data_IF_386239838221
#
_entry.id   IF_386239838221
#
_cell.length_a   1.000
_cell.length_b   1.000
_cell.length_c   1.000
_cell.angle_alpha   90.00
_cell.angle_beta   90.00
_cell.angle_gamma   90.00
#
_symmetry.space_group_name_H-M   'P 1'
#
loop_
_entity.id
_entity.type
_entity.pdbx_description
1 polymer ?
#
# COMPACT_ATOMS: atom_id res chain seq x y z
N UNK A 1 -17.23 -10.26 12.68
CA UNK A 1 -17.23 -9.60 11.31
C UNK A 1 -17.64 -8.19 12.03
N UNK A 2 -17.25 -7.21 12.58
CA UNK A 2 -18.18 -5.98 12.30
C UNK A 2 -18.10 -5.01 11.11
N UNK A 3 -19.35 -5.14 10.67
CA UNK A 3 -19.58 -3.87 9.14
C UNK A 3 -19.59 -2.32 9.50
N UNK A 4 -19.12 -1.74 9.05
CA UNK A 4 -19.45 0.00 9.83
C UNK A 4 -19.10 0.43 8.39
N UNK A 5 -19.21 0.52 6.79
CA UNK A 5 -18.64 0.66 6.05
C UNK A 5 -19.77 0.15 5.02
N UNK A 6 -20.46 1.53 4.82
CA UNK A 6 -21.42 0.96 3.38
C UNK A 6 -21.15 1.66 2.00
N UNK A 7 -22.16 1.59 1.01
CA UNK A 7 -22.04 1.86 -0.04
C UNK A 7 -22.07 3.90 -0.44
N UNK A 8 -22.94 4.42 0.85
CA UNK A 8 -22.97 5.63 1.38
C UNK A 8 -21.93 6.38 1.63
N UNK A 9 -20.90 5.61 2.50
CA UNK A 9 -19.98 5.52 2.96
C UNK A 9 -19.87 5.10 4.90
N UNK A 10 -18.68 5.63 5.53
CA UNK A 10 -18.93 5.51 6.97
C UNK A 10 -18.67 6.79 7.52
N UNK A 11 -20.26 6.41 8.66
CA UNK A 11 -20.31 7.20 9.93
C UNK A 11 -19.49 6.85 11.05
N UNK A 12 -18.89 8.01 11.42
CA UNK A 12 -17.89 8.15 12.69
C UNK A 12 -19.20 7.04 13.79
N UNK A 13 -20.16 7.39 14.03
CA UNK A 13 -20.72 6.32 15.26
C UNK A 13 -20.62 4.93 14.80
N UNK A 14 -20.80 4.92 13.58
CA UNK A 14 -20.79 3.00 13.43
C UNK A 14 -19.83 2.22 13.40
N UNK A 15 -18.31 3.30 13.07
CA UNK A 15 -17.09 3.25 13.63
C UNK A 15 -17.16 2.83 15.03
N UNK A 16 -17.20 3.48 15.83
CA UNK A 16 -17.12 3.57 17.28
C UNK A 16 -17.85 2.28 17.56
N UNK A 17 -19.12 2.64 17.27
CA UNK A 17 -19.98 1.25 17.47
C UNK A 17 -19.75 -0.18 17.32
N UNK A 18 -18.86 -0.39 16.11
CA UNK A 18 -18.33 -1.76 15.54
C UNK A 18 -16.99 -1.76 16.31
N UNK A 19 -15.92 -0.74 16.51
CA UNK A 19 -14.59 -1.30 17.96
C UNK A 19 -15.04 -1.59 18.92
N UNK A 20 -16.62 -0.36 19.67
CA UNK A 20 -17.20 -1.06 20.90
C UNK A 20 -17.55 -2.54 21.03
N UNK A 21 -18.58 -3.16 19.96
CA UNK A 21 -19.10 -4.06 20.27
C UNK A 21 -17.46 -5.41 20.18
N UNK A 22 -16.53 -5.02 19.21
CA UNK A 22 -15.73 -5.79 19.23
C UNK A 22 -14.77 -6.03 20.70
N UNK A 23 -14.79 -4.95 21.21
CA UNK A 23 -14.07 -5.00 22.55
C UNK A 23 -14.79 -5.51 23.66
N UNK A 24 -16.52 -5.54 23.50
CA UNK A 24 -17.36 -6.14 24.62
C UNK A 24 -17.57 -7.71 24.43
N UNK A 25 -17.46 -8.35 22.95
CA UNK A 25 -17.12 -9.10 22.59
C UNK A 25 -15.77 -10.07 23.03
N UNK A 26 -14.43 -9.07 23.43
CA UNK A 26 -13.39 -10.06 24.23
C UNK A 26 -12.69 -10.46 23.38
N UNK A 27 -13.00 -9.57 21.55
CA UNK A 27 -11.45 -10.01 20.88
C UNK A 27 -10.26 -9.09 21.31
N UNK A 28 -8.75 -10.67 20.70
CA UNK A 28 -7.57 -10.64 21.14
C UNK A 28 -7.25 -9.36 20.02
N UNK A 29 -7.46 -9.06 19.00
CA UNK A 29 -7.11 -8.46 17.50
C UNK A 29 -7.93 -7.79 17.01
N UNK A 30 -7.56 -6.31 16.82
CA UNK A 30 -8.40 -5.79 15.50
C UNK A 30 -8.07 -5.34 14.54
N UNK A 31 -8.65 -5.56 13.32
CA UNK A 31 -7.75 -5.30 11.79
C UNK A 31 -9.08 -4.42 11.12
N UNK A 32 -8.02 -3.08 11.19
CA UNK A 32 -9.00 -1.80 10.52
C UNK A 32 -8.34 -1.20 9.16
N UNK A 33 -8.75 -1.91 8.07
CA UNK A 33 -8.40 -1.05 6.60
C UNK A 33 -9.72 0.09 6.43
N UNK A 34 -9.62 1.10 7.38
CA UNK A 34 -10.51 2.14 7.23
C UNK A 34 -9.12 3.28 8.08
N UNK A 35 -9.64 5.03 7.49
CA UNK A 35 -9.27 5.56 8.24
C UNK A 35 -9.73 7.00 7.88
N UNK A 36 -9.40 8.34 8.73
CA UNK A 36 -10.54 9.59 8.23
C UNK A 36 -9.12 10.49 8.21
N UNK A 37 -8.92 10.84 7.41
CA UNK A 37 -7.43 11.92 6.86
C UNK A 37 -8.07 13.42 7.75
N UNK A 38 -7.27 13.74 7.89
CA UNK A 38 -7.12 15.46 8.57
C UNK A 38 -7.47 15.91 10.00
N UNK A 39 -7.73 14.57 10.81
CA UNK A 39 -8.22 14.53 12.35
C UNK A 39 -7.01 14.56 13.07
N UNK A 40 -7.55 15.93 14.17
CA UNK A 40 -6.68 15.80 15.15
C UNK A 40 -7.29 14.37 16.17
N UNK A 41 -6.54 13.97 17.11
CA UNK A 41 -6.61 12.45 18.00
C UNK A 41 -8.16 12.86 18.59
N UNK A 42 -8.57 13.78 18.87
CA UNK A 42 -9.81 14.16 20.00
C UNK A 42 -11.24 14.10 19.35
N UNK A 43 -10.99 14.26 17.64
CA UNK A 43 -12.15 14.05 16.65
C UNK A 43 -12.14 13.18 16.15
N UNK A 44 -10.95 12.08 15.89
CA UNK A 44 -11.11 11.14 14.87
C UNK A 44 -11.53 9.64 15.48
N UNK A 45 -12.71 9.16 15.26
CA UNK A 45 -13.52 8.02 15.68
C UNK A 45 -12.63 7.02 16.23
N UNK A 46 -11.72 6.26 15.10
CA UNK A 46 -10.43 6.19 15.27
C UNK A 46 -9.46 5.81 15.99
N UNK A 47 -9.02 6.71 16.11
CA UNK A 47 -8.29 7.03 17.41
C UNK A 47 -9.08 6.61 18.83
N UNK A 48 -10.28 7.55 19.23
CA UNK A 48 -10.77 7.68 20.65
C UNK A 48 -11.31 6.23 20.63
N UNK A 49 -11.93 5.27 19.83
CA UNK A 49 -12.69 3.86 20.11
C UNK A 49 -11.33 2.82 20.39
N UNK A 50 -10.38 3.09 19.36
CA UNK A 50 -9.08 2.48 19.86
C UNK A 50 -8.34 2.37 20.85
N UNK A 51 -8.37 3.54 21.52
CA UNK A 51 -7.62 3.66 22.81
C UNK A 51 -8.23 2.99 23.75
N UNK A 52 -9.79 2.82 23.70
CA UNK A 52 -10.89 1.86 24.33
C UNK A 52 -10.10 0.57 24.55
N UNK A 53 -9.75 -0.45 22.94
CA UNK A 53 -9.30 -1.47 22.82
C UNK A 53 -7.91 -1.15 23.67
N UNK A 54 -6.74 -0.63 23.43
CA UNK A 54 -5.98 -0.57 23.98
C UNK A 54 -5.78 -0.73 25.55
N UNK A 55 -6.48 0.51 26.37
CA UNK A 55 -7.19 0.01 27.78
C UNK A 55 -8.00 -1.43 28.00
N UNK A 56 -7.69 -2.03 27.07
CA UNK A 56 -8.15 -3.80 27.49
C UNK A 56 -7.55 -4.47 27.46
N UNK A 57 -5.89 -4.27 26.25
CA UNK A 57 -5.10 -4.70 25.97
C UNK A 57 -5.40 -5.99 24.83
N UNK A 58 -6.23 -4.94 23.66
CA UNK A 58 -6.36 -5.20 22.55
C UNK A 58 -5.86 -4.64 21.77
N UNK A 59 -5.11 -5.64 20.77
CA UNK A 59 -3.89 -5.13 20.01
C UNK A 59 -4.90 -4.43 18.79
N UNK A 60 -4.40 -3.27 18.14
CA UNK A 60 -5.28 -3.15 17.05
C UNK A 60 -3.88 -2.54 15.78
N UNK A 61 -4.54 -3.04 14.82
CA UNK A 61 -3.67 -2.47 13.34
C UNK A 61 -4.28 -1.57 12.78
N UNK A 62 -3.89 -0.89 11.86
CA UNK A 62 -5.02 0.53 10.65
C UNK A 62 -3.57 0.40 9.94
N UNK A 63 -4.61 0.27 8.83
CA UNK A 63 -3.93 0.85 7.60
C UNK A 63 -3.27 2.09 7.49
N UNK A 64 -2.32 2.55 7.27
CA UNK A 64 -1.11 4.27 6.79
C UNK A 64 -1.89 4.79 5.63
N UNK A 65 -3.35 4.68 5.12
CA UNK A 65 -3.81 5.20 3.50
C UNK A 65 -3.03 4.78 2.64
N UNK A 66 -3.58 5.78 1.37
CA UNK A 66 -3.24 5.35 -0.09
C UNK A 66 -2.59 6.81 -0.95
N UNK A 67 -3.18 7.88 -0.17
CA UNK A 67 -2.69 9.24 -0.44
C UNK A 67 -1.12 9.55 -0.80
N UNK A 68 -0.20 8.70 -1.13
CA UNK A 68 0.88 8.88 -1.06
C UNK A 68 1.40 9.00 -2.34
N UNK A 69 2.63 9.85 -3.06
CA UNK A 69 3.93 9.38 -1.88
C UNK A 69 4.58 10.86 -1.54
N UNK A 70 3.42 11.83 -1.31
CA UNK A 70 3.68 13.19 -0.51
C UNK A 70 3.53 12.92 0.89
N UNK A 71 4.46 13.73 1.83
CA UNK A 71 5.11 13.72 3.20
C UNK A 71 3.50 13.95 3.74
N UNK A 72 3.20 13.71 4.85
CA UNK A 72 2.42 13.95 6.13
C UNK A 72 0.65 13.63 5.43
N UNK A 73 0.78 12.46 4.89
CA UNK A 73 -0.57 12.30 4.23
C UNK A 73 -1.07 10.93 4.68
N UNK A 74 -0.18 10.74 6.20
CA UNK A 74 -1.31 9.36 6.16
C UNK A 74 -2.36 9.31 7.27
N UNK A 75 -3.37 8.67 7.55
CA UNK A 75 -4.29 8.39 8.55
C UNK A 75 -4.03 7.46 9.61
N UNK A 76 -4.74 7.17 10.93
CA UNK A 76 -4.41 6.33 11.59
C UNK A 76 -3.47 6.56 12.41
N UNK A 77 -2.39 7.56 12.50
CA UNK A 77 -1.05 7.40 12.75
C UNK A 77 -0.76 7.66 14.54
N UNK A 78 -2.15 6.80 15.66
CA UNK A 78 -2.37 7.28 16.35
C UNK A 78 -1.08 6.46 17.12
N UNK A 79 -0.48 6.99 18.46
CA UNK A 79 0.54 6.10 19.17
C UNK A 79 -0.18 5.02 19.91
N UNK A 80 -1.16 4.37 20.23
CA UNK A 80 -2.03 3.21 20.38
C UNK A 80 -2.01 2.28 19.53
N UNK A 81 -1.90 2.68 18.72
CA UNK A 81 -2.19 1.22 17.62
C UNK A 81 -0.81 1.08 16.41
N UNK A 82 -0.70 -0.08 15.99
CA UNK A 82 -0.04 -0.51 14.84
C UNK A 82 -0.49 0.01 13.62
N UNK A 83 0.53 1.21 13.05
CA UNK A 83 -0.15 1.80 11.64
C UNK A 83 1.13 1.19 10.65
N UNK A 84 -0.22 0.50 9.70
CA UNK A 84 0.80 -0.41 8.57
C UNK A 84 0.92 0.31 7.06
N UNK A 85 1.74 0.33 6.46
CA UNK A 85 2.16 1.03 5.23
C UNK A 85 2.29 -0.22 4.60
N UNK A 86 2.27 0.19 3.04
CA UNK A 86 2.26 -0.77 1.89
C UNK A 86 3.23 -1.43 1.43
N UNK A 87 4.09 -1.96 1.01
CA UNK A 87 5.47 -2.82 0.15
C UNK A 87 4.65 -3.69 -0.46
N UNK A 88 5.91 -3.73 -1.89
CA UNK A 88 5.28 -5.27 -2.75
C UNK A 88 6.04 -6.72 -2.08
N UNK A 89 5.78 -7.58 -3.28
CA UNK A 89 6.39 -8.79 -2.95
C UNK A 89 7.26 -9.25 -3.49
N UNK A 90 7.78 -10.50 -4.16
CA UNK A 90 9.03 -10.75 -4.83
C UNK A 90 8.04 -11.39 -6.06
N UNK A 91 6.86 -11.24 -6.61
CA UNK A 91 5.83 -11.68 -7.11
C UNK A 91 5.55 -10.23 -7.87
N UNK A 92 5.49 -11.07 -9.46
CA UNK A 92 4.97 -10.15 -10.78
C UNK A 92 3.84 -10.38 -11.82
N UNK A 93 2.63 -9.71 -11.64
CA UNK A 93 2.25 -10.19 -13.10
C UNK A 93 2.03 -10.41 -14.32
N UNK A 94 2.56 -10.21 -14.84
CA UNK A 94 3.09 -10.34 -16.09
C UNK A 94 2.18 -10.66 -17.82
N UNK A 95 2.67 -9.58 -18.72
CA UNK A 95 2.55 -9.74 -20.26
C UNK A 95 3.69 -10.53 -20.44
N UNK A 96 4.31 -11.53 -21.73
CA UNK A 96 5.69 -11.32 -22.41
C UNK A 96 5.02 -11.17 -23.54
N UNK A 97 6.19 -10.13 -24.13
CA UNK A 97 6.27 -9.69 -25.13
C UNK A 97 7.52 -10.51 -25.89
N UNK A 98 6.99 -11.27 -26.74
CA UNK A 98 8.13 -12.21 -27.73
C UNK A 98 8.26 -11.59 -29.09
N UNK A 99 9.01 -11.23 -29.43
CA UNK A 99 9.27 -10.32 -30.77
C UNK A 99 10.06 -11.44 -31.70
N UNK A 100 9.74 -11.36 -32.63
CA UNK A 100 9.84 -12.30 -34.23
C UNK A 100 11.32 -12.77 -34.54
N UNK A 101 12.65 -11.44 -33.85
CA UNK A 101 13.80 -11.70 -33.41
C UNK A 101 14.43 -12.75 -32.39
N UNK A 102 13.58 -13.38 -31.71
CA UNK A 102 13.96 -13.99 -30.47
C UNK A 102 13.72 -13.64 -29.24
N UNK A 103 13.51 -12.24 -29.19
CA UNK A 103 13.85 -11.16 -28.19
C UNK A 103 12.47 -11.64 -27.23
N UNK A 104 12.59 -11.66 -25.88
CA UNK A 104 11.47 -11.63 -24.81
C UNK A 104 11.63 -10.34 -23.75
N UNK A 105 10.26 -9.72 -23.70
CA UNK A 105 10.65 -9.00 -22.80
C UNK A 105 9.26 -8.61 -21.75
N UNK A 106 9.57 -8.99 -21.00
CA UNK A 106 8.29 -9.19 -19.70
C UNK A 106 7.88 -7.50 -19.53
N UNK A 107 6.85 -7.43 -19.77
CA UNK A 107 6.08 -6.09 -18.78
C UNK A 107 4.82 -7.01 -18.12
N UNK A 108 3.88 -6.06 -17.22
CA UNK A 108 3.41 -5.89 -16.03
C UNK A 108 2.27 -6.14 -16.82
N UNK A 109 0.81 -6.82 -16.37
CA UNK A 109 -0.45 -7.06 -16.50
C UNK A 109 -0.88 -8.33 -16.02
N UNK A 110 -2.27 -7.65 -15.65
CA UNK A 110 -3.28 -8.37 -14.92
C UNK A 110 -4.14 -8.97 -15.87
N UNK A 111 -4.37 -8.48 -17.20
CA UNK A 111 -5.84 -9.23 -18.17
C UNK A 111 -5.90 -10.28 -17.84
N UNK A 112 -7.31 -10.07 -17.64
CA UNK A 112 -7.91 -11.38 -17.34
C UNK A 112 -8.94 -11.99 -18.32
N UNK A 113 -8.86 -11.54 -19.59
CA UNK A 113 -9.63 -11.66 -20.69
C UNK A 113 -8.94 -13.03 -21.38
N UNK A 114 -9.51 -13.39 -22.26
CA UNK A 114 -9.43 -14.06 -23.66
C UNK A 114 -9.09 -13.35 -24.66
N UNK A 115 -7.92 -13.52 -25.65
CA UNK A 115 -7.10 -14.92 -25.73
C UNK A 115 -5.96 -14.87 -24.65
N UNK A 116 -5.07 -15.74 -23.93
CA UNK A 116 -4.23 -15.89 -23.33
C UNK A 116 -3.06 -15.24 -24.46
N UNK A 117 -2.87 -16.28 -25.26
CA UNK A 117 -1.95 -15.76 -25.94
C UNK A 117 -2.70 -15.27 -27.47
N UNK A 118 -1.82 -13.75 -28.03
CA UNK A 118 -2.05 -13.98 -29.33
C UNK A 118 -0.88 -14.18 -30.39
N UNK A 119 -0.61 -14.92 -31.39
CA UNK A 119 0.33 -14.86 -31.63
C UNK A 119 0.85 -14.31 -33.28
N UNK A 120 1.81 -14.31 -33.73
CA UNK A 120 2.62 -13.83 -34.85
C UNK A 120 1.32 -12.45 -35.64
N UNK A 121 1.35 -11.53 -34.58
CA UNK A 121 0.91 -10.13 -34.91
C UNK A 121 1.58 -9.16 -35.24
N UNK A 122 1.46 -8.46 -36.35
CA UNK A 122 1.93 -7.20 -36.75
C UNK A 122 2.27 -6.02 -35.55
N UNK A 123 3.35 -5.86 -35.23
CA UNK A 123 3.82 -4.81 -33.99
C UNK A 123 4.07 -3.31 -35.02
N UNK A 124 3.78 -2.62 -34.28
CA UNK A 124 3.46 -1.20 -35.09
C UNK A 124 3.79 0.04 -33.98
N UNK A 125 4.79 0.77 -34.05
CA UNK A 125 4.71 2.09 -32.85
C UNK A 125 4.13 2.80 -33.62
N UNK A 126 3.30 3.46 -32.51
CA UNK A 126 2.20 4.77 -33.37
C UNK A 126 2.29 6.52 -32.22
N UNK A 127 3.88 6.26 -31.35
CA UNK A 127 3.77 7.27 -30.47
C UNK A 127 3.32 7.57 -29.28
N UNK A 128 2.63 8.57 -29.09
CA UNK A 128 1.66 8.71 -28.12
C UNK A 128 0.04 7.58 -27.97
N UNK A 129 -0.24 7.42 -28.84
CA UNK A 129 -1.40 6.35 -29.33
C UNK A 129 -2.84 7.22 -29.14
N UNK A 130 -2.62 8.68 -29.01
CA UNK A 130 -3.68 9.54 -29.06
C UNK A 130 -4.51 10.12 -30.47
N UNK A 131 -3.63 9.79 -31.90
CA UNK A 131 -4.10 10.24 -32.74
C UNK A 131 -5.42 8.81 -33.70
N UNK A 132 -6.25 8.96 -33.02
CA UNK A 132 -7.55 7.82 -33.44
C UNK A 132 -7.72 7.61 -34.85
N UNK A 133 -7.02 7.88 -36.07
CA UNK A 133 -7.10 7.63 -37.00
C UNK A 133 -6.09 6.93 -37.47
N UNK A 134 -4.75 6.65 -37.16
CA UNK A 134 -3.69 5.81 -36.93
C UNK A 134 -4.32 4.94 -36.24
N UNK A 135 -5.08 5.07 -34.76
CA UNK A 135 -4.90 3.69 -33.83
C UNK A 135 -6.32 2.52 -34.61
N UNK A 136 -7.40 3.41 -35.32
CA UNK A 136 -8.75 2.53 -35.79
C UNK A 136 -7.77 1.75 -37.09
N UNK A 137 -6.55 2.37 -38.08
CA UNK A 137 -5.79 1.23 -39.22
C UNK A 137 -5.47 0.14 -38.53
N UNK A 138 -4.98 0.55 -37.15
CA UNK A 138 -4.45 -0.58 -36.60
C UNK A 138 -5.04 -1.44 -35.05
N UNK A 139 -6.24 -1.57 -35.98
CA UNK A 139 -6.97 -2.33 -35.04
C UNK A 139 -7.03 -3.85 -34.75
N UNK A 140 -6.41 -4.58 -35.75
CA UNK A 140 -5.85 -5.70 -35.94
C UNK A 140 -4.43 -5.99 -35.69
N UNK A 141 -3.94 -4.95 -35.20
CA UNK A 141 -1.98 -4.72 -34.53
C UNK A 141 -1.58 -5.09 -33.05
N UNK A 142 -0.70 -5.23 -32.89
CA UNK A 142 -0.10 -5.29 -31.60
C UNK A 142 0.29 -3.49 -31.35
N UNK A 143 -0.38 -2.67 -30.58
CA UNK A 143 0.50 -0.89 -30.84
C UNK A 143 1.43 -0.89 -29.52
N UNK A 144 2.70 -0.21 -30.01
CA UNK A 144 3.78 0.32 -29.24
C UNK A 144 3.52 1.95 -28.58
N UNK A 145 2.87 2.11 -27.91
CA UNK A 145 2.91 3.21 -27.59
C UNK A 145 3.39 4.20 -26.47
N UNK A 146 4.73 5.28 -26.42
CA UNK A 146 5.37 6.06 -25.72
C UNK A 146 4.80 6.85 -24.17
N UNK A 147 5.75 7.86 -23.40
CA UNK A 147 5.40 7.62 -22.06
C UNK A 147 5.23 9.36 -22.51
N UNK A 148 4.71 9.60 -23.56
CA UNK A 148 4.11 11.13 -23.83
C UNK A 148 3.31 11.76 -23.07
N UNK A 149 2.11 10.34 -22.82
CA UNK A 149 0.57 10.85 -22.33
C UNK A 149 0.33 10.35 -21.36
N UNK A 150 -0.39 10.43 -20.43
CA UNK A 150 -1.06 9.32 -19.11
C UNK A 150 -1.25 7.97 -19.22
N UNK A 151 -0.91 7.38 -18.77
CA UNK A 151 -1.60 5.99 -18.80
C UNK A 151 -2.90 5.76 -19.07
N UNK A 152 -3.62 6.41 -18.28
CA UNK A 152 -5.11 6.51 -18.41
C UNK A 152 -5.62 6.93 -19.83
N UNK A 153 -4.83 7.95 -20.26
CA UNK A 153 -5.44 8.53 -21.34
C UNK A 153 -4.94 7.16 -22.05
N UNK A 154 -3.68 7.09 -22.59
CA UNK A 154 -3.17 6.49 -23.09
C UNK A 154 -3.83 4.68 -23.60
N UNK A 155 -4.59 3.73 -22.34
CA UNK A 155 -4.90 3.05 -22.14
C UNK A 155 -6.66 2.88 -22.70
N UNK A 156 -7.07 4.11 -22.59
CA UNK A 156 -8.47 3.96 -22.73
C UNK A 156 -8.25 4.57 -24.50
N UNK A 157 -7.58 5.13 -25.09
CA UNK A 157 -7.91 5.51 -26.83
C UNK A 157 -7.28 4.23 -27.35
N UNK A 158 -6.56 3.13 -26.79
CA UNK A 158 -6.24 1.99 -27.61
C UNK A 158 -7.26 1.08 -27.17
N UNK A 159 -8.06 1.02 -25.98
CA UNK A 159 -9.39 0.25 -25.66
C UNK A 159 -10.45 1.06 -26.53
N UNK A 160 -10.62 2.22 -26.72
CA UNK A 160 -11.54 2.80 -27.76
C UNK A 160 -11.56 2.28 -29.26
N UNK A 161 -10.32 2.61 -29.57
CA UNK A 161 -9.64 2.02 -30.82
C UNK A 161 -10.16 0.18 -31.06
N UNK A 162 -10.61 -0.29 -30.46
CA UNK A 162 -10.22 -1.78 -30.28
C UNK A 162 -9.28 -2.54 -30.99
N UNK A 163 -8.06 -2.27 -30.75
CA UNK A 163 -6.49 -2.65 -31.13
C UNK A 163 -6.80 -3.84 -30.75
N UNK A 164 -5.70 -4.96 -31.12
CA UNK A 164 -6.01 -6.15 -31.02
C UNK A 164 -4.98 -6.32 -29.38
N UNK A 165 -3.80 -5.73 -28.93
CA UNK A 165 -3.08 -5.37 -28.09
C UNK A 165 -2.63 -4.22 -27.87
N UNK A 166 -2.31 -3.98 -27.03
CA UNK A 166 -1.64 -3.00 -26.36
C UNK A 166 -0.08 -2.35 -25.56
N UNK A 167 1.10 -2.27 -25.96
CA UNK A 167 2.17 -2.20 -25.18
C UNK A 167 2.54 -0.89 -24.40
N UNK A 168 2.88 -0.45 -23.53
CA UNK A 168 2.53 0.82 -23.43
C UNK A 168 3.98 1.25 -22.80
N UNK A 169 5.00 2.06 -22.85
CA UNK A 169 6.12 2.15 -22.59
C UNK A 169 5.92 3.39 -21.28
N UNK A 170 6.17 3.19 -20.06
CA UNK A 170 5.75 3.79 -19.11
C UNK A 170 6.84 4.29 -17.87
N UNK A 171 6.99 5.39 -17.32
CA UNK A 171 7.79 5.86 -16.25
C UNK A 171 6.83 6.24 -15.00
N UNK A 172 5.45 6.33 -15.22
CA UNK A 172 5.24 6.54 -13.99
C UNK A 172 5.13 5.51 -13.10
N UNK A 173 4.67 6.27 -11.57
CA UNK A 173 5.33 5.38 -10.57
C UNK A 173 3.94 4.81 -9.84
N UNK A 174 2.89 4.76 -10.57
CA UNK A 174 1.39 3.76 -10.00
C UNK A 174 0.92 3.27 -10.72
N UNK A 175 1.60 2.33 -11.39
CA UNK A 175 1.50 1.33 -12.62
C UNK A 175 0.45 0.05 -12.13
N UNK A 176 0.77 -0.10 -10.52
CA UNK A 176 -0.27 -0.93 -10.37
C UNK A 176 -1.63 -0.44 -10.52
N UNK A 177 -1.96 0.52 -10.57
CA UNK A 177 -3.27 1.22 -10.77
C UNK A 177 -4.06 0.95 -12.63
N UNK A 178 -3.00 0.75 -13.33
CA UNK A 178 -2.98 0.89 -14.57
C UNK A 178 -2.78 -0.82 -15.03
N UNK A 179 -2.07 -1.39 -14.72
CA UNK A 179 -2.04 -3.19 -15.04
C UNK A 179 -3.09 -4.18 -15.27
N UNK A 180 -4.64 -3.89 -14.62
CA UNK A 180 -5.57 -4.64 -14.68
C UNK A 180 -6.50 -3.78 -16.36
N UNK A 181 -5.61 -4.44 -17.58
CA UNK A 181 -6.76 -4.67 -18.73
C UNK A 181 -7.78 -4.89 -19.01
N UNK A 182 -9.02 -4.66 -19.64
CA UNK A 182 -9.71 -5.05 -19.96
C UNK A 182 -9.51 -5.63 -21.51
N UNK A 183 -8.94 -4.67 -22.07
CA UNK A 183 -8.46 -5.51 -23.08
C UNK A 183 -7.22 -5.95 -23.43
N UNK A 184 -6.33 -7.16 -24.33
CA UNK A 184 -4.58 -7.12 -24.10
C UNK A 184 -3.84 -5.80 -24.20
N UNK A 185 -3.12 -5.94 -23.47
CA UNK A 185 -2.21 -4.88 -23.03
C UNK A 185 -1.10 -5.52 -21.71
N UNK A 186 0.06 -4.90 -22.09
CA UNK A 186 0.76 -4.52 -20.80
C UNK A 186 1.69 -3.53 -21.00
N UNK A 187 2.26 -2.96 -19.63
CA UNK A 187 3.29 -2.04 -19.25
C UNK A 187 4.23 -2.36 -19.01
N UNK A 188 5.70 -1.61 -19.87
CA UNK A 188 7.00 -1.70 -20.19
C UNK A 188 7.80 -1.03 -19.80
N UNK A 189 8.72 -0.92 -18.84
CA UNK A 189 9.83 0.16 -18.52
C UNK A 189 10.43 0.88 -19.86
N UNK A 190 10.69 1.94 -19.64
CA UNK A 190 11.68 3.14 -20.69
C UNK A 190 12.73 2.00 -21.30
N UNK A 191 13.34 1.92 -20.34
CA UNK A 191 14.67 0.66 -20.56
C UNK A 191 14.52 -0.36 -21.82
N UNK A 192 13.54 -1.28 -21.49
CA UNK A 192 13.00 -2.15 -22.58
C UNK A 192 12.13 -1.70 -23.12
N UNK A 193 11.41 -0.79 -23.44
CA UNK A 193 10.51 0.02 -24.43
C UNK A 193 11.60 0.51 -25.85
N UNK A 194 13.29 0.66 -25.35
CA UNK A 194 14.37 1.09 -26.47
C UNK A 194 14.53 -0.27 -26.91
N UNK A 195 14.41 -1.31 -26.73
CA UNK A 195 14.88 -2.99 -27.23
C UNK A 195 13.50 -2.92 -28.52
N UNK A 196 12.14 -2.77 -27.67
CA UNK A 196 10.98 -2.51 -29.18
C UNK A 196 11.26 -1.53 -29.86
N UNK A 197 11.45 -0.56 -29.58
CA UNK A 197 11.42 0.36 -30.47
C UNK A 197 12.63 -0.10 -31.72
N UNK A 198 14.22 -0.80 -31.21
CA UNK A 198 15.01 -0.64 -31.90
C UNK A 198 14.72 -2.16 -32.84
N UNK A 199 14.13 -2.71 -32.83
CA UNK A 199 12.97 -4.05 -33.52
C UNK A 199 12.54 -3.48 -34.38
N UNK A 200 11.50 -2.70 -34.04
CA UNK A 200 10.47 -1.88 -34.60
C UNK A 200 10.92 -1.45 -36.04
N UNK A 201 11.99 -0.60 -35.89
CA UNK A 201 12.52 0.12 -36.74
C UNK A 201 13.59 -0.87 -38.08
N UNK A 202 13.66 -1.78 -37.87
CA UNK A 202 14.99 -2.68 -38.48
C UNK A 202 14.14 -3.85 -39.11
N UNK A 203 12.82 -4.22 -38.97
CA UNK A 203 12.03 -4.55 -39.45
C UNK A 203 11.88 -4.40 -40.13
N UNK A 204 11.51 -4.92 -41.36
CA UNK A 204 10.37 -4.57 -42.82
C UNK A 204 8.59 -4.81 -42.20
N UNK A 205 8.34 -6.30 -41.31
CA UNK A 205 7.40 -6.47 -41.06
C UNK A 205 7.55 -7.09 -39.79
N UNK A 206 7.21 -6.13 -38.49
CA UNK A 206 7.87 -6.58 -37.46
C UNK A 206 6.40 -7.58 -37.11
N UNK A 207 7.12 -8.45 -35.84
CA UNK A 207 5.95 -8.95 -35.44
C UNK A 207 5.98 -9.44 -34.25
N UNK A 208 5.18 -9.87 -33.33
CA UNK A 208 5.37 -10.64 -32.21
C UNK A 208 3.72 -10.95 -31.72
N UNK A 209 4.86 -12.15 -30.15
CA UNK A 209 3.60 -12.95 -29.61
C UNK A 209 3.30 -12.08 -28.66
N UNK A 210 2.33 -12.19 -27.88
CA UNK A 210 2.04 -11.34 -26.30
C UNK A 210 1.15 -12.66 -25.94
N UNK A 211 1.51 -13.00 -24.11
CA UNK A 211 1.38 -13.91 -23.00
C UNK A 211 1.20 -13.49 -22.16
N UNK A 212 -0.37 -13.91 -21.49
CA UNK A 212 -0.47 -13.34 -19.92
C UNK A 212 -0.94 -13.74 -19.38
N UNK A 213 -1.20 -13.71 -18.45
CA UNK A 213 -1.76 -14.73 -17.28
C UNK A 213 -0.77 -15.99 -16.76
N UNK A 214 0.31 -14.70 -16.89
CA UNK A 214 1.77 -15.67 -16.23
C UNK A 214 2.34 -14.77 -14.71
N UNK A 215 2.79 -15.49 -14.01
CA UNK A 215 3.01 -15.40 -12.47
C UNK A 215 4.47 -15.47 -12.58
N UNK A 216 5.18 -14.56 -12.20
CA UNK A 216 6.82 -14.57 -12.26
C UNK A 216 7.12 -14.43 -10.80
N UNK A 217 7.51 -15.61 -9.96
CA UNK A 217 8.07 -15.33 -8.30
C UNK A 217 10.00 -15.30 -8.18
N UNK A 218 10.31 -14.52 -7.54
CA UNK A 218 11.64 -14.34 -7.05
C UNK A 218 12.19 -13.03 -7.90
N UNK A 219 11.16 -12.07 -7.99
CA UNK A 219 11.54 -10.60 -8.50
C UNK A 219 12.56 -9.61 -7.86
N UNK A 220 13.48 -9.20 -7.86
CA UNK A 220 14.63 -8.06 -7.53
C UNK A 220 14.44 -6.98 -7.58
N UNK A 221 14.57 -5.93 -6.66
CA UNK A 221 14.42 -6.08 -5.22
C UNK A 221 12.62 -6.07 -4.74
N UNK A 222 12.89 -6.87 -4.09
CA UNK A 222 11.80 -6.64 -2.97
C UNK A 222 12.05 -7.04 -1.46
N UNK A 223 11.41 -6.40 -0.82
CA UNK A 223 10.02 -5.52 -0.61
C UNK A 223 10.69 -4.42 -1.45
N UNK A 224 9.54 -3.53 -1.89
CA UNK A 224 9.97 -2.05 -2.33
C UNK A 224 8.67 -1.41 -1.85
N UNK A 225 8.75 -0.16 -1.18
CA UNK A 225 7.59 0.79 -0.55
C UNK A 225 6.63 0.99 -1.91
N UNK A 226 5.44 0.65 -1.09
CA UNK A 226 4.65 1.23 -2.89
C UNK A 226 4.31 2.41 -2.71
N UNK A 227 4.34 3.05 -3.97
CA UNK A 227 4.41 4.65 -4.40
C UNK A 227 3.04 5.40 -3.82
N UNK A 228 1.92 4.72 -4.00
CA UNK A 228 0.63 5.35 -3.11
C UNK A 228 0.33 5.07 -1.56
N UNK A 229 1.43 4.30 -1.12
CA UNK A 229 1.48 4.19 0.15
C UNK A 229 1.62 5.63 1.32
N UNK A 230 1.06 5.85 2.15
CA UNK A 230 0.75 7.52 2.67
C UNK A 230 2.22 7.51 3.82
N UNK A 231 2.72 8.62 3.66
CA UNK A 231 3.86 8.58 4.28
C UNK A 231 3.34 9.66 5.61
N UNK A 232 4.19 9.55 6.72
CA UNK A 232 4.79 10.32 7.54
C UNK A 232 5.04 11.51 7.32
N UNK A 233 4.85 12.65 8.53
CA UNK A 233 5.13 12.15 9.59
C UNK A 233 3.46 12.23 10.24
N UNK A 234 3.22 12.23 10.96
CA UNK A 234 1.64 11.92 11.60
C UNK A 234 1.39 13.58 11.63
N UNK A 235 -0.14 13.78 11.26
CA UNK A 235 -0.34 15.02 11.21
C UNK A 235 -0.88 15.45 13.08
N UNK A 236 -1.86 13.93 13.66
CA UNK A 236 -2.49 13.99 14.78
C UNK A 236 -1.48 13.65 15.72
N UNK A 237 -0.36 13.12 16.28
CA UNK A 237 0.73 13.00 16.83
C UNK A 237 1.92 12.62 16.52
N UNK A 238 2.77 14.49 16.19
CA UNK A 238 4.16 14.47 15.27
C UNK A 238 5.24 13.72 15.94
N UNK A 239 5.44 13.86 17.53
CA UNK A 239 6.18 13.29 18.23
C UNK A 239 6.64 11.73 18.09
N UNK A 240 5.58 11.03 17.36
CA UNK A 240 5.44 9.60 17.08
C UNK A 240 5.43 9.53 15.97
N UNK A 241 6.54 8.56 15.59
CA UNK A 241 7.32 7.99 14.06
C UNK A 241 6.11 7.38 13.59
N UNK A 242 5.21 7.46 11.84
CA UNK A 242 4.97 6.65 11.88
C UNK A 242 5.08 7.34 10.10
N UNK A 243 4.58 5.70 9.11
CA UNK A 243 4.10 4.72 9.58
C UNK A 243 5.22 3.54 10.64
N UNK A 244 4.34 2.76 11.57
CA UNK A 244 4.85 2.04 12.06
C UNK A 244 5.93 0.74 11.47
N UNK A 245 5.32 0.20 10.79
CA UNK A 245 5.79 -0.59 9.80
C UNK A 245 5.47 -0.72 8.51
N UNK A 246 6.02 -1.81 7.36
CA UNK A 246 5.52 -2.03 6.30
C UNK A 246 4.96 -3.54 6.17
N UNK A 247 4.10 -3.79 5.63
CA UNK A 247 3.26 -5.56 5.34
C UNK A 247 3.22 -5.97 3.76
N UNK A 248 3.10 -6.46 3.18
CA UNK A 248 2.50 -6.70 1.67
C UNK A 248 0.90 -6.69 1.39
N UNK A 249 1.59 -5.03 0.67
CA UNK A 249 0.47 -4.21 0.44
C UNK A 249 0.34 -4.24 -1.45
N UNK A 250 0.67 -4.41 -2.10
CA UNK A 250 0.54 -4.50 -3.55
C UNK A 250 -0.54 -6.15 -4.05
N UNK A 251 -1.07 -6.02 -4.89
CA UNK A 251 -1.55 -6.54 -5.90
C UNK A 251 -1.63 -8.14 -4.71
N UNK A 252 -2.42 -7.91 -4.12
CA UNK A 252 -2.34 -9.22 -2.98
C UNK A 252 -3.86 -10.30 -3.76
N UNK A 253 -4.29 -11.79 -3.07
CA UNK A 253 -4.97 -12.18 -3.92
C UNK A 253 -5.52 -12.57 -2.28
N UNK A 254 -6.77 -12.49 -2.54
CA UNK A 254 -7.76 -12.80 -1.27
C UNK A 254 -9.09 -13.26 -1.69
N UNK A 255 -9.87 -13.65 -0.91
CA UNK A 255 -11.45 -14.31 -1.26
C UNK A 255 -12.25 -12.78 -1.50
N UNK A 256 -12.77 -13.01 -2.33
CA UNK A 256 -14.10 -12.55 -2.85
C UNK A 256 -15.41 -12.35 -2.90
N UNK A 257 -16.47 -11.31 -2.80
CA UNK A 257 -17.85 -11.70 -3.11
C UNK A 257 -18.23 -12.24 -4.52
N UNK A 258 -18.68 -13.32 -4.98
CA UNK A 258 -19.54 -13.09 -6.25
C UNK A 258 -20.46 -12.71 -7.03
N UNK A 259 -20.84 -11.80 -5.71
CA UNK A 259 -21.87 -10.93 -6.38
C UNK A 259 -21.20 -9.15 -6.54
N UNK A 260 -19.43 -9.49 -6.31
CA UNK A 260 -19.32 -8.19 -6.89
C UNK A 260 -17.99 -8.34 -8.18
N UNK A 261 -18.31 -7.47 -9.16
CA UNK A 261 -17.27 -7.84 -9.99
C UNK A 261 -15.90 -7.76 -9.94
N UNK A 262 -15.29 -8.69 -10.43
CA UNK A 262 -13.78 -8.41 -10.33
C UNK A 262 -13.04 -8.25 -11.72
N UNK A 263 -13.86 -7.69 -12.96
CA UNK A 263 -13.48 -7.06 -13.55
C UNK A 263 -14.37 -7.07 -15.03
N UNK A 264 -14.34 -6.58 -16.46
CA UNK A 264 -14.81 -6.55 -17.68
C UNK A 264 -13.89 -7.09 -18.52
N UNK A 265 -14.04 -8.03 -19.33
CA UNK A 265 -13.30 -8.06 -20.68
C UNK A 265 -13.40 -7.33 -21.94
N UNK A 266 -13.18 -7.51 -23.18
CA UNK A 266 -13.02 -6.84 -24.31
C UNK A 266 -13.85 -6.53 -25.09
N UNK A 267 -15.20 -7.09 -24.51
CA UNK A 267 -16.83 -7.66 -25.14
C UNK A 267 -17.58 -6.63 -24.24
N UNK A 268 -16.97 -6.04 -23.06
CA UNK A 268 -18.13 -5.54 -21.78
C UNK A 268 -18.68 -6.41 -21.03
N UNK A 269 -18.31 -7.64 -21.28
CA UNK A 269 -19.10 -8.78 -20.46
C UNK A 269 -18.48 -8.78 -18.37
N UNK A 270 -18.86 -8.68 -17.99
CA UNK A 270 -18.76 -8.27 -16.34
C UNK A 270 -18.39 -9.64 -15.98
N UNK A 271 -17.19 -9.96 -15.02
CA UNK A 271 -16.53 -10.84 -14.66
C UNK A 271 -16.60 -11.28 -13.22
N UNK A 272 -16.74 -12.24 -12.70
CA UNK A 272 -16.83 -12.93 -11.20
C UNK A 272 -16.09 -13.76 -10.99
N UNK A 273 -15.67 -13.57 -9.76
CA UNK A 273 -14.59 -14.50 -9.44
C UNK A 273 -14.62 -14.54 -7.45
N UNK A 274 -14.05 -15.87 -6.77
CA UNK A 274 -14.17 -16.26 -5.68
C UNK A 274 -12.86 -15.49 -5.14
N UNK A 275 -11.92 -15.26 -5.53
CA UNK A 275 -10.85 -14.36 -5.48
C UNK A 275 -10.79 -13.19 -6.56
N UNK A 276 -9.76 -12.20 -5.76
CA UNK A 276 -9.23 -10.86 -6.44
C UNK A 276 -8.16 -10.59 -6.01
N UNK A 277 -7.53 -9.84 -6.94
CA UNK A 277 -5.96 -9.04 -6.59
C UNK A 277 -6.03 -7.73 -6.45
N UNK A 278 -5.73 -6.87 -5.35
CA UNK A 278 -6.11 -5.50 -5.09
C UNK A 278 -4.79 -5.49 -4.37
N UNK A 279 -4.82 -3.80 -4.20
CA UNK A 279 -3.43 -3.07 -3.99
C UNK A 279 -3.75 -2.40 -2.91
N UNK A 280 -3.54 -1.73 -1.64
CA UNK A 280 -3.52 -0.55 -0.63
C UNK A 280 -2.90 -1.22 0.33
N UNK A 281 -2.31 -0.23 1.22
CA UNK A 281 -2.55 -0.16 3.05
C UNK A 281 -3.55 -1.34 3.90
N UNK A 282 -4.72 -1.25 3.29
CA UNK A 282 -5.98 -1.83 3.73
C UNK A 282 -5.76 -3.31 3.39
N UNK A 283 -4.38 -4.07 2.08
CA UNK A 283 -4.22 -5.39 2.44
C UNK A 283 -2.91 -5.79 3.04
N UNK A 284 -2.32 -4.52 3.62
CA UNK A 284 -1.34 -4.42 4.61
C UNK A 284 -1.73 -4.92 5.90
N UNK A 285 -2.59 -3.83 6.37
CA UNK A 285 -2.87 -4.23 7.72
C UNK A 285 -3.54 -5.47 8.13
N UNK A 286 -3.88 -6.27 7.32
CA UNK A 286 -4.85 -7.37 8.18
C UNK A 286 -3.28 -8.48 7.74
N UNK A 287 -2.29 -8.50 7.01
CA UNK A 287 -1.30 -9.23 7.43
C UNK A 287 -0.76 -8.68 8.87
N UNK A 288 -0.65 -7.61 8.77
CA UNK A 288 0.26 -7.65 10.66
C UNK A 288 -0.37 -7.41 11.55
N UNK A 289 -2.16 -7.26 11.41
CA UNK A 289 -3.12 -7.76 12.30
C UNK A 289 -3.03 -9.67 12.48
N UNK A 290 -2.85 -10.41 11.20
CA UNK A 290 -2.59 -11.86 11.49
C UNK A 290 -1.58 -12.01 12.29
N UNK A 291 0.09 -11.67 11.90
CA UNK A 291 1.20 -11.64 12.61
C UNK A 291 1.06 -11.42 14.09
N UNK A 292 -0.01 -10.29 14.54
CA UNK A 292 -0.07 -10.03 15.63
C UNK A 292 -0.61 -11.17 16.57
N UNK A 293 -1.43 -12.06 16.10
CA UNK A 293 -2.63 -12.48 16.54
C UNK A 293 -1.52 -13.90 16.87
N UNK A 294 -0.70 -14.33 16.22
CA UNK A 294 0.16 -15.43 16.72
C UNK A 294 0.98 -15.27 17.44
N UNK A 295 1.64 -13.83 17.21
CA UNK A 295 2.36 -13.56 18.39
C UNK A 295 2.02 -13.55 20.07
N UNK A 296 0.39 -12.94 19.94
CA UNK A 296 -0.36 -13.03 21.03
C UNK A 296 -0.41 -14.66 21.55
N UNK A 297 -0.71 -15.83 20.55
CA UNK A 297 -0.79 -17.05 21.00
C UNK A 297 0.10 -17.29 22.03
N UNK A 298 1.22 -17.12 21.13
CA UNK A 298 2.50 -17.48 22.12
C UNK A 298 3.16 -16.81 23.35
N UNK A 299 2.70 -15.40 23.61
CA UNK A 299 2.96 -14.74 24.49
C UNK A 299 1.67 -13.63 24.67
N UNK A 300 1.12 -14.58 25.37
CA UNK A 300 -0.68 -14.59 26.08
C UNK A 300 -0.78 -13.21 27.11
N UNK A 301 0.43 -13.15 27.57
CA UNK A 301 0.92 -11.93 28.59
C UNK A 301 1.31 -10.32 28.22
N UNK A 302 1.76 -10.73 26.72
CA UNK A 302 2.38 -9.08 26.19
C UNK A 302 1.31 -8.55 25.84
N UNK A 303 1.46 -7.44 26.19
CA UNK A 303 0.73 -6.07 26.08
C UNK A 303 0.37 -6.04 24.52
N UNK A 304 -0.64 -4.88 24.28
CA UNK A 304 -0.28 -4.15 22.75
C UNK A 304 1.18 -3.79 22.31
N UNK A 305 1.34 -2.93 23.33
CA UNK A 305 2.96 -2.08 22.70
C UNK A 305 4.09 -3.36 23.17
N UNK A 306 4.02 -3.91 23.33
CA UNK A 306 4.93 -5.03 23.97
C UNK A 306 4.48 -5.90 22.36
N UNK A 307 3.94 -6.56 21.75
CA UNK A 307 3.58 -6.83 20.53
C UNK A 307 3.85 -5.92 19.21
N UNK A 308 3.78 -4.66 18.77
CA UNK A 308 4.03 -3.55 18.12
C UNK A 308 5.27 -3.35 18.53
N UNK A 309 6.31 -3.23 19.67
CA UNK A 309 7.27 -3.19 19.59
C UNK A 309 8.81 -4.80 19.41
N UNK A 310 7.67 -5.43 19.50
CA UNK A 310 8.33 -7.01 18.96
C UNK A 310 8.21 -6.67 17.50
N UNK A 311 7.70 -6.43 17.02
CA UNK A 311 6.88 -6.37 15.49
C UNK A 311 8.02 -5.15 14.71
N UNK A 312 8.32 -4.27 15.51
CA UNK A 312 8.98 -2.86 14.98
C UNK A 312 10.44 -3.07 15.20
N UNK A 313 11.05 -4.33 16.36
CA UNK A 313 12.59 -4.05 16.55
C UNK A 313 12.74 -4.85 15.79
N UNK A 314 12.08 -6.04 15.01
CA UNK A 314 12.32 -7.43 14.41
C UNK A 314 12.81 -6.97 13.14
N UNK A 315 11.72 -5.68 12.46
CA UNK A 315 11.37 -5.65 11.23
C UNK A 315 12.66 -5.49 10.31
N UNK A 316 12.74 -6.10 8.46
CA UNK A 316 13.92 -6.07 8.10
C UNK A 316 13.96 -4.57 7.14
N UNK A 317 15.10 -4.33 7.61
CA UNK A 317 15.24 -2.86 6.63
C UNK A 317 15.78 -3.10 5.17
N UNK A 318 16.39 -4.08 4.90
CA UNK A 318 16.66 -5.07 3.87
C UNK A 318 15.77 -5.67 3.01
N UNK A 319 15.75 -5.55 1.69
CA UNK A 319 15.01 -6.36 0.69
C UNK A 319 16.22 -7.51 0.11
N UNK A 320 15.71 -8.57 -0.42
CA UNK A 320 15.88 -9.68 -1.29
C UNK A 320 17.05 -9.88 -1.90
N UNK A 321 17.95 -8.21 -2.26
CA UNK A 321 19.42 -8.46 -2.43
C UNK A 321 20.27 -8.13 -1.50
N UNK A 322 19.68 -7.65 -0.10
CA UNK A 322 20.43 -7.37 0.83
C UNK A 322 20.90 -5.85 0.97
N UNK A 323 20.30 -4.95 0.50
CA UNK A 323 20.25 -3.86 0.18
C UNK A 323 19.09 -3.06 0.89
N UNK A 324 19.19 -2.12 1.27
CA UNK A 324 18.44 -1.49 1.99
C UNK A 324 16.92 -0.82 0.99
N UNK A 325 15.94 -1.58 1.58
CA UNK A 325 14.26 -1.27 1.00
C UNK A 325 14.69 -0.06 0.20
N UNK A 326 13.84 0.50 -0.95
CA UNK A 326 13.35 1.27 -1.58
C UNK A 326 12.14 1.69 -1.77
N UNK A 327 12.25 3.18 -2.01
CA UNK A 327 11.10 3.84 -2.47
C UNK A 327 10.52 4.23 -4.00
N UNK A 328 9.27 3.66 -4.34
CA UNK A 328 9.05 3.75 -5.78
C UNK A 328 8.44 5.26 -6.19
N UNK A 329 7.81 6.21 -4.84
CA UNK A 329 6.99 7.42 -4.60
C UNK A 329 8.72 8.29 -4.28
N UNK A 330 9.68 7.91 -4.19
CA UNK A 330 10.97 8.52 -4.32
C UNK A 330 11.58 8.11 -5.02
N UNK A 331 11.35 8.00 -6.26
CA UNK A 331 12.71 7.64 -7.48
C UNK A 331 13.65 6.16 -7.07
N UNK A 332 12.75 5.47 -6.28
CA UNK A 332 14.01 4.40 -5.81
C UNK A 332 14.80 4.15 -5.05
N UNK A 333 15.26 5.62 -4.21
CA UNK A 333 15.95 5.96 -3.28
C UNK A 333 15.49 5.00 -2.16
N UNK A 334 17.02 4.66 -1.24
CA UNK A 334 16.61 4.05 0.10
C UNK A 334 15.20 4.51 0.65
N UNK A 335 14.58 3.82 1.29
CA UNK A 335 13.33 4.33 1.83
C UNK A 335 13.49 4.83 3.23
N UNK A 336 12.92 5.98 3.58
CA UNK A 336 13.00 6.35 4.97
C UNK A 336 11.71 5.63 6.09
N UNK A 337 12.39 5.93 7.25
CA UNK A 337 11.09 5.83 8.18
C UNK A 337 9.95 6.36 8.36
N UNK A 338 9.80 7.41 7.81
CA UNK A 338 8.45 8.10 7.18
C UNK A 338 8.10 7.44 6.21
N UNK A 339 8.38 6.17 5.42
CA UNK A 339 7.57 5.74 4.32
C UNK A 339 7.28 4.21 4.61
N UNK A 340 8.36 3.58 5.42
CA UNK A 340 8.75 2.36 6.04
C UNK A 340 8.42 1.93 7.60
N UNK A 341 8.13 2.79 7.88
CA UNK A 341 8.62 2.84 9.54
C UNK A 341 9.70 2.19 10.08
N UNK A 342 9.78 0.68 11.10
CA UNK A 342 11.05 0.36 10.86
C UNK A 342 11.57 -0.98 10.04
N UNK A 343 10.26 -0.98 8.61
CA UNK A 343 10.53 -1.81 7.88
C UNK A 343 9.98 -2.81 7.49
N UNK A 344 10.05 -3.67 7.04
CA UNK A 344 9.15 -4.98 6.68
C UNK A 344 8.79 -5.96 7.53
N UNK A 345 7.81 -6.04 7.78
CA UNK A 345 7.16 -7.61 8.78
C UNK A 345 8.09 -8.84 8.59
N UNK A 346 8.77 -9.31 9.70
CA UNK A 346 9.08 -10.66 10.08
C UNK A 346 8.85 -11.22 11.25
N UNK A 347 7.80 -12.36 11.06
CA UNK A 347 6.80 -12.76 11.93
C UNK A 347 7.88 -13.61 12.37
N UNK A 348 8.60 -14.60 12.12
CA UNK A 348 9.87 -15.56 12.96
C UNK A 348 10.55 -14.90 13.62
N UNK A 349 11.38 -13.58 13.22
CA UNK A 349 11.94 -12.60 14.29
C UNK A 349 11.56 -12.35 15.89
N UNK A 350 10.32 -11.91 15.23
CA UNK A 350 9.29 -10.93 16.26
C UNK A 350 8.86 -12.35 17.50
N UNK A 351 8.76 -13.04 16.74
CA UNK A 351 8.40 -14.31 18.50
C UNK A 351 9.50 -14.25 19.00
N UNK A 352 10.75 -13.83 19.31
CA UNK A 352 11.80 -13.94 19.90
C UNK A 352 12.53 -12.70 19.77
N UNK A 353 12.23 -11.23 20.79
CA UNK A 353 12.76 -10.18 20.04
C UNK A 353 13.63 -9.83 20.87
N UNK A 354 14.30 -10.79 22.16
CA UNK A 354 15.26 -10.10 23.28
C UNK A 354 14.49 -9.07 24.16
N UNK A 355 13.96 -8.05 23.55
CA UNK A 355 13.85 -6.96 24.15
C UNK A 355 12.71 -6.22 23.41
N UNK A 356 12.15 -5.73 24.51
CA UNK A 356 10.75 -4.96 24.23
C UNK A 356 10.41 -3.34 24.87
N UNK A 357 10.01 -2.58 24.05
CA UNK A 357 9.75 -1.12 24.55
C UNK A 357 7.85 -1.28 25.08
N UNK A 358 7.80 -1.57 26.13
CA UNK A 358 6.58 -1.33 26.46
C UNK A 358 6.00 -0.18 26.97
N UNK A 359 4.43 0.10 26.95
CA UNK A 359 3.61 0.86 27.69
C UNK A 359 1.99 0.41 27.94
N UNK A 360 1.79 1.26 28.59
CA UNK A 360 0.17 1.15 28.95
C UNK A 360 -0.64 2.11 28.94
N UNK A 361 -1.92 2.28 29.68
CA UNK A 361 -2.33 3.42 29.41
C UNK A 361 -2.25 4.40 30.21
N UNK A 362 -1.46 4.52 31.22
CA UNK A 362 -0.95 5.54 31.83
C UNK A 362 0.15 6.55 31.54
N UNK A 363 0.87 5.71 30.28
CA UNK A 363 1.17 6.07 29.59
C UNK A 363 1.39 7.29 28.11
N UNK A 364 -0.08 6.79 27.71
CA UNK A 364 -0.56 7.58 26.87
C UNK A 364 -1.02 8.56 27.28
N UNK A 365 -1.70 8.48 28.40
CA UNK A 365 -2.67 9.73 29.32
C UNK A 365 -1.53 10.60 29.64
N UNK A 366 -0.35 10.31 29.88
CA UNK A 366 0.52 11.25 29.87
C UNK A 366 1.45 11.82 28.95
N UNK A 367 1.11 11.09 27.91
CA UNK A 367 1.28 12.05 26.17
C UNK A 367 0.41 12.67 26.48
N UNK A 368 -0.84 12.38 26.29
CA UNK A 368 -1.84 13.43 26.16
C UNK A 368 -2.02 14.55 26.63
N UNK A 369 -1.48 13.88 28.13
CA UNK A 369 -1.28 15.66 28.95
C UNK A 369 -0.16 16.65 28.64
N UNK A 370 0.98 15.74 27.97
CA UNK A 370 1.61 16.87 27.01
C UNK A 370 1.74 17.49 26.09
N UNK A 371 0.81 17.13 25.03
CA UNK A 371 0.23 17.50 24.23
C UNK A 371 -0.31 18.95 24.45
N UNK A 372 -0.54 19.89 23.43
CA UNK A 372 -0.98 21.08 23.77
C UNK A 372 -2.63 20.82 23.47
N UNK A 373 -3.37 19.91 24.14
CA UNK A 373 -4.72 19.86 24.25
C UNK A 373 -5.70 20.36 25.09
N UNK A 374 -6.99 20.64 25.11
CA UNK A 374 -7.58 21.09 26.46
C UNK A 374 -8.04 19.92 27.33
N UNK A 375 -8.24 19.76 28.36
CA UNK A 375 -8.72 18.49 29.57
C UNK A 375 -9.56 18.27 29.05
N UNK A 376 -10.97 18.92 27.68
CA UNK A 376 -11.74 18.63 27.54
C UNK A 376 -12.06 17.51 26.08
N UNK A 377 -10.30 18.23 25.32
CA UNK A 377 -9.83 17.19 24.47
C UNK A 377 -9.41 16.00 24.77
N UNK A 378 -8.56 15.61 25.74
CA UNK A 378 -8.03 14.57 26.66
C UNK A 378 -8.95 14.20 27.05
N UNK A 379 -10.13 14.22 27.97
CA UNK A 379 -11.42 13.64 27.87
C UNK A 379 -12.25 13.12 26.80
N UNK A 380 -12.16 13.62 25.31
CA UNK A 380 -12.96 12.98 24.21
C UNK A 380 -11.99 11.42 23.82
N UNK A 381 -10.78 11.73 23.95
CA UNK A 381 -10.07 10.75 23.69
C UNK A 381 -10.17 9.48 24.88
N UNK A 382 -9.59 9.88 26.16
CA UNK A 382 -9.64 8.50 27.38
C UNK A 382 -11.13 8.56 27.59
N UNK A 383 -12.24 9.02 27.29
CA UNK A 383 -13.61 9.23 27.57
C UNK A 383 -14.07 8.92 29.25
N UNK A 384 -12.94 9.43 29.82
CA UNK A 384 -12.52 9.48 31.28
C UNK A 384 -12.18 10.94 31.90
N UNK A 385 -13.29 11.75 33.05
CA UNK A 385 -12.57 12.82 33.49
C UNK A 385 -11.50 12.85 34.99
N UNK A 386 -11.57 11.06 35.16
CA UNK A 386 -10.38 10.88 36.40
C UNK A 386 -9.12 10.22 35.32
N UNK A 387 -8.24 10.92 35.22
CA UNK A 387 -7.15 10.77 34.79
C UNK A 387 -6.07 11.65 35.40
N UNK A 388 -4.78 11.64 35.47
CA UNK A 388 -3.90 11.66 36.22
C UNK A 388 -2.87 12.65 35.03
N UNK A 389 -2.50 14.25 35.46
CA UNK A 389 -1.67 14.61 34.42
C UNK A 389 -0.52 15.08 34.77
N UNK A 390 -0.26 14.28 36.39
CA UNK A 390 1.16 14.17 36.85
C UNK A 390 2.21 13.23 36.03
N UNK A 391 3.27 14.12 35.94
CA UNK A 391 4.62 13.50 34.98
C UNK A 391 4.18 13.47 33.64
N UNK A 392 3.32 14.33 32.80
CA UNK A 392 2.89 14.31 32.05
C UNK A 392 4.55 14.61 30.70
N UNK A 393 4.64 13.60 29.75
CA UNK A 393 5.70 13.94 28.90
C UNK A 393 5.74 13.54 27.86
N UNK A 394 6.02 13.94 26.67
CA UNK A 394 5.95 13.91 25.14
C UNK A 394 6.92 12.52 24.74
N UNK A 395 7.78 12.60 25.81
CA UNK A 395 8.75 10.39 26.06
C UNK A 395 7.81 9.70 26.18
N UNK A 396 7.04 8.88 25.35
CA UNK A 396 6.41 8.04 25.04
C UNK A 396 7.69 6.99 24.67
N UNK A 397 7.68 5.75 25.68
CA UNK A 397 8.40 4.48 25.19
C UNK A 397 7.88 3.42 24.15
N UNK A 398 8.31 4.37 22.94
CA UNK A 398 8.22 3.62 21.59
C UNK A 398 9.20 3.14 21.04
N UNK A 399 9.56 2.13 19.92
CA UNK A 399 10.35 1.86 19.62
C UNK A 399 10.57 2.09 17.83
N UNK A 400 10.94 3.70 18.41
CA UNK A 400 11.41 4.22 16.91
C UNK A 400 11.56 6.11 17.90
N UNK A 401 12.22 6.83 16.99
CA UNK A 401 12.85 8.53 17.12
C UNK A 401 12.48 9.12 16.39
N UNK A 402 11.71 10.29 16.33
CA UNK A 402 12.03 11.39 15.71
C UNK A 402 12.15 12.41 15.94
N UNK A 403 12.85 13.33 15.39
CA UNK A 403 13.51 14.45 15.87
C UNK A 403 12.95 15.62 14.29
N UNK A 404 12.75 16.76 15.15
CA UNK A 404 12.43 18.17 14.10
C UNK A 404 13.48 18.91 14.54
N UNK A 405 13.67 19.91 13.43
CA UNK A 405 15.40 20.69 13.34
C UNK A 405 14.49 22.08 12.63
N UNK A 406 14.51 23.02 13.15
CA UNK A 406 13.82 24.23 12.94
C UNK A 406 14.77 24.82 12.05
N UNK A 407 14.77 24.96 10.61
CA UNK A 407 16.02 25.08 9.46
C UNK A 407 16.86 26.71 9.69
N UNK A 408 15.41 27.51 10.35
CA UNK A 408 16.21 28.89 10.98
C UNK A 408 17.07 28.97 11.39
N UNK A 409 17.13 28.16 12.93
CA UNK A 409 18.42 27.96 13.76
C UNK A 409 19.46 27.69 13.55
N UNK A 410 19.72 26.66 12.27
CA UNK A 410 20.78 26.11 11.30
C UNK A 410 21.88 27.36 10.61
N UNK A 411 21.02 28.58 10.59
CA UNK A 411 21.83 29.25 9.75
C UNK A 411 22.21 30.67 10.76
N UNK A 412 22.73 31.27 12.09
CA UNK A 412 22.81 31.68 12.82
C UNK A 412 24.16 31.35 13.32
N UNK A 413 24.94 30.21 12.98
CA UNK A 413 26.32 29.17 13.41
C UNK A 413 26.93 29.81 11.83
N UNK A 414 26.68 30.18 10.83
CA UNK A 414 27.99 29.77 10.06
C UNK A 414 28.04 31.26 9.69
#
# INVERSE_FOLDING_TARGET
>A
MYKVLWEEGAFASDIVAGIDSAISDGVDVISISLGMDGLPLYRDPVAIATFAAMEKGIFVATSSGNEGPYLGLLHNGSPWVLTVGASTVDRTFSGILDLGDGTSIVGQSIYVGGPRILKNLTLVYLGSCTDKSSLQKASHKIVVCDDRESLEVVTDSVKSAKVAAGIFISKDPFLEYYVRFTRPGAIISPEAGLSILKYVNRSSNPKATLRFQETILGSKPAPVVATYTSRGPSGSCPNVLKPDIVAPGSLILASWSLNVSVGVDAESKVLYDSFNIISGSSMSCPHAAGVSALLKSVHRDWSPAAIRSAMMTTANSLDNTLKPITDMGNKNRPATPLAMGSGHVEPNKALDPGLIYDAGPKDYLRLLCAMNFTKEQVVMVARSSSFDCSGASLDLNYPSFIAFFNASECLEEQ
#
